data_IF_543049366466
#
_entry.id   IF_543049366466
#
_cell.length_a   1.000
_cell.length_b   1.000
_cell.length_c   1.000
_cell.angle_alpha   90.00
_cell.angle_beta   90.00
_cell.angle_gamma   90.00
#
_symmetry.space_group_name_H-M   'P 1'
#
loop_
_entity.id
_entity.type
_entity.pdbx_description
1 polymer ?
#
# COMPACT_ATOMS: atom_id res chain seq x y z
N UNK A 1 -19.86 -8.78 -5.79
CA UNK A 1 -19.12 -8.59 -4.93
C UNK A 1 -17.46 -8.92 -5.01
N UNK A 2 -16.59 -8.25 -5.36
CA UNK A 2 -15.50 -8.67 -5.32
C UNK A 2 -14.55 -7.65 -6.72
N UNK A 3 -14.21 -6.36 -6.35
CA UNK A 3 -13.72 -5.91 -6.96
C UNK A 3 -12.95 -5.11 -5.84
N UNK A 4 -12.82 -5.44 -4.78
CA UNK A 4 -11.62 -4.14 -3.89
C UNK A 4 -10.23 -5.09 -3.42
N UNK A 5 -9.73 -3.89 -3.80
CA UNK A 5 -8.24 -4.24 -2.87
C UNK A 5 -8.29 -3.84 -1.58
N UNK A 6 -7.71 -4.74 -0.64
CA UNK A 6 -7.61 -4.19 0.54
C UNK A 6 -6.44 -4.22 1.44
N UNK A 7 -6.40 -3.18 2.28
CA UNK A 7 -4.86 -2.61 2.48
C UNK A 7 -4.94 -3.69 3.83
N UNK A 8 -3.94 -4.32 3.88
CA UNK A 8 -3.95 -5.34 5.14
C UNK A 8 -3.42 -4.73 6.44
N UNK A 9 -2.25 -4.38 6.58
CA UNK A 9 -1.54 -3.85 7.56
C UNK A 9 -0.14 -2.72 6.88
N UNK A 10 0.18 -2.11 7.52
CA UNK A 10 1.73 -1.09 7.37
C UNK A 10 2.50 -1.86 8.52
N UNK A 11 3.76 -2.28 8.33
CA UNK A 11 4.73 -2.03 9.33
C UNK A 11 5.40 -0.76 8.92
N UNK A 12 5.73 -0.07 10.60
CA UNK A 12 6.78 0.59 10.36
C UNK A 12 7.12 0.63 11.88
N UNK A 13 8.72 0.93 11.68
CA UNK A 13 9.88 0.91 13.03
C UNK A 13 9.71 -0.16 13.75
N UNK A 14 9.56 -1.47 13.02
CA UNK A 14 9.40 -2.90 13.49
C UNK A 14 8.03 -3.46 13.98
N UNK A 15 7.32 -2.24 14.42
CA UNK A 15 5.28 -1.93 14.51
C UNK A 15 4.81 -2.78 13.53
N UNK A 16 3.31 -3.65 13.78
CA UNK A 16 2.61 -3.52 13.12
C UNK A 16 1.69 -2.83 13.04
N UNK A 17 1.10 -1.89 12.25
CA UNK A 17 -0.21 -0.86 12.40
C UNK A 17 -1.11 -1.30 11.36
N UNK A 18 -2.35 -1.99 12.07
CA UNK A 18 -3.63 -2.15 11.27
C UNK A 18 -4.14 -1.04 10.35
N UNK A 19 -4.36 -1.19 9.30
CA UNK A 19 -4.75 0.29 8.38
C UNK A 19 -5.89 0.04 8.18
N UNK A 20 -6.35 1.20 8.86
CA UNK A 20 -7.70 1.91 9.08
C UNK A 20 -7.53 3.19 7.99
N UNK A 21 -8.77 3.91 7.74
CA UNK A 21 -9.50 4.80 6.58
C UNK A 21 -8.60 6.24 7.05
N UNK A 22 -8.03 5.81 7.66
CA UNK A 22 -7.08 7.84 8.49
C UNK A 22 -5.52 7.15 8.55
N UNK A 23 -4.98 6.35 8.36
CA UNK A 23 -3.57 6.02 8.30
C UNK A 23 -2.73 6.74 7.51
N UNK A 24 -1.99 7.68 7.20
CA UNK A 24 -1.19 8.06 6.70
C UNK A 24 0.20 7.17 6.25
N UNK A 25 0.16 7.05 4.94
CA UNK A 25 1.90 6.19 4.46
C UNK A 25 2.87 6.74 4.65
N UNK A 26 3.56 7.02 5.59
CA UNK A 26 5.40 7.53 5.62
C UNK A 26 6.52 7.37 5.17
N UNK A 27 7.63 7.83 4.50
CA UNK A 27 9.08 7.60 4.07
C UNK A 27 9.43 6.40 4.90
N UNK A 28 9.56 4.85 4.28
CA UNK A 28 10.16 3.87 5.14
C UNK A 28 9.39 2.50 5.14
N UNK A 29 7.93 3.29 5.47
CA UNK A 29 7.13 2.50 5.30
C UNK A 29 6.64 0.96 4.84
N UNK A 30 6.59 -0.05 5.28
CA UNK A 30 6.07 -1.45 4.36
C UNK A 30 5.01 -2.02 4.16
N UNK A 31 4.15 -1.49 3.43
CA UNK A 31 2.11 -1.53 3.06
C UNK A 31 2.23 -3.25 2.56
N UNK A 32 1.52 -3.68 3.53
CA UNK A 32 1.00 -5.41 2.88
C UNK A 32 -0.29 -4.83 2.11
N UNK A 33 -0.76 -5.35 0.60
CA UNK A 33 -1.97 -5.41 0.18
C UNK A 33 -2.47 -6.60 0.27
N UNK A 34 -3.59 -6.77 -0.23
CA UNK A 34 -4.24 -8.33 -0.03
C UNK A 34 -4.78 -8.20 -1.69
N UNK A 35 -4.47 -8.74 -2.61
CA UNK A 35 -4.91 -8.44 -3.95
C UNK A 35 -5.47 -9.74 -4.32
N UNK A 36 -6.99 -9.52 -4.62
CA UNK A 36 -7.65 -10.86 -5.20
C UNK A 36 -7.21 -11.29 -6.57
N UNK A 37 -6.89 -10.27 -7.50
CA UNK A 37 -6.26 -11.11 -8.62
C UNK A 37 -5.25 -10.21 -8.94
N UNK A 38 -4.03 -11.16 -9.54
CA UNK A 38 -2.31 -10.55 -9.39
C UNK A 38 -2.66 -10.09 -10.81
N UNK A 39 -3.37 -9.53 -11.79
CA UNK A 39 -3.22 -8.75 -12.76
C UNK A 39 -2.73 -6.97 -12.47
N UNK A 40 -3.38 -6.92 -11.10
CA UNK A 40 -4.01 -5.47 -10.44
C UNK A 40 -2.57 -5.29 -9.95
N UNK A 41 -1.32 -5.95 -9.93
CA UNK A 41 0.29 -6.12 -9.38
C UNK A 41 0.79 -4.80 -9.81
N UNK A 42 0.88 -4.69 -11.60
CA UNK A 42 1.14 -3.40 -12.39
C UNK A 42 0.65 -1.90 -11.79
N UNK A 43 -0.46 -2.53 -11.53
CA UNK A 43 -1.63 -0.71 -10.80
C UNK A 43 -1.40 -0.39 -9.93
N UNK A 44 -0.58 -1.50 -8.76
CA UNK A 44 -0.58 -0.90 -7.45
C UNK A 44 1.12 -0.58 -7.77
N UNK A 45 2.20 -1.29 -8.37
CA UNK A 45 3.55 -0.97 -8.71
C UNK A 45 3.33 0.48 -8.82
N UNK A 46 2.52 1.04 -10.01
CA UNK A 46 1.99 2.32 -10.60
C UNK A 46 2.26 3.29 -9.55
N UNK A 47 1.24 2.97 -8.37
CA UNK A 47 0.41 3.81 -7.41
C UNK A 47 1.61 3.98 -6.55
N UNK A 48 2.89 3.09 -6.01
CA UNK A 48 3.51 3.24 -5.13
C UNK A 48 5.14 3.80 -5.86
N UNK A 49 4.97 4.24 -7.08
CA UNK A 49 5.88 4.47 -8.20
C UNK A 49 6.36 5.79 -7.48
N UNK A 50 7.57 6.28 -7.01
CA UNK A 50 7.55 8.12 -6.67
C UNK A 50 8.01 7.95 -8.14
N UNK A 51 7.22 9.07 -8.81
CA UNK A 51 7.03 10.00 -9.52
C UNK A 51 7.98 10.96 -8.74
N UNK A 52 9.63 10.74 -9.12
CA UNK A 52 10.74 11.64 -8.99
C UNK A 52 10.04 12.88 -9.28
N UNK A 53 9.54 13.72 -8.01
CA UNK A 53 9.00 14.80 -8.36
C UNK A 53 10.68 15.95 -7.01
N UNK A 54 11.43 16.05 -8.47
CA UNK A 54 12.52 17.08 -8.42
C UNK A 54 12.09 18.31 -7.93
N UNK A 55 12.33 18.37 -6.30
CA UNK A 55 11.76 19.88 -6.10
C UNK A 55 13.06 20.12 -4.48
#
# INVERSE_FOLDING_TARGET
>A
MGRCTTIGSIIRDEEVLIAHDETAIQIGDHVILFLVDKKHIRDVEELFHVRLSFF
#
